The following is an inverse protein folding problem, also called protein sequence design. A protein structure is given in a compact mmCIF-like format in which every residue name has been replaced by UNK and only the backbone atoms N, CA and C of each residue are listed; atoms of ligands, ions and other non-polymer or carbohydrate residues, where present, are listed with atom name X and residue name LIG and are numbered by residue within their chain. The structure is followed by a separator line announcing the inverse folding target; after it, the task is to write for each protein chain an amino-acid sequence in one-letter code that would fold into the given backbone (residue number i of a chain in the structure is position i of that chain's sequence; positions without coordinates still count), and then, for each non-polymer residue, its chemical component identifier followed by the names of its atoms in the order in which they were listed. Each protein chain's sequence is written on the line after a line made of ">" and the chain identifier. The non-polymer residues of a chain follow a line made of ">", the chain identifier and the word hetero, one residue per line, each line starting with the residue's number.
data_IF_366950327743
#
_entry.id   IF_366950327743
#
_cell.length_a   1.000
_cell.length_b   1.000
_cell.length_c   1.000
_cell.angle_alpha   90.00
_cell.angle_beta   90.00
_cell.angle_gamma   90.00
#
_symmetry.space_group_name_H-M   'P 1'
#
loop_
_entity.id
_entity.type
_entity.pdbx_description
1 polymer ?
#
# COMPACT_ATOMS: atom_id res chain seq x y z
N UNK A 1 -9.27 7.73 12.35
CA UNK A 1 -8.67 7.85 11.57
C UNK A 1 -7.59 9.03 11.77
N UNK A 2 -6.48 9.47 10.59
CA UNK A 2 -5.35 10.02 11.25
C UNK A 2 -4.23 8.72 10.94
N UNK A 3 -4.98 7.75 11.08
CA UNK A 3 -4.07 6.25 11.53
C UNK A 3 -3.19 5.43 10.21
N UNK A 4 -1.56 6.31 10.28
CA UNK A 4 -0.82 5.52 8.95
C UNK A 4 -1.25 4.26 8.68
N UNK A 5 -1.18 3.41 10.03
CA UNK A 5 -1.26 2.02 9.44
C UNK A 5 -3.10 1.43 9.10
N UNK A 6 -3.77 2.38 9.28
CA UNK A 6 -4.93 1.82 9.19
C UNK A 6 -5.13 1.10 7.55
N UNK A 7 -6.16 -0.40 7.53
CA UNK A 7 -6.13 -1.10 6.36
C UNK A 7 -7.65 -1.67 6.56
N UNK A 8 -8.05 -1.57 5.37
CA UNK A 8 -9.56 -1.97 4.89
C UNK A 8 -9.75 -3.31 4.71
N UNK A 9 -10.95 -3.66 4.97
CA UNK A 9 -11.19 -5.55 4.47
C UNK A 9 -10.98 -5.52 3.08
N UNK A 10 -10.97 -4.52 2.35
CA UNK A 10 -10.69 -4.43 0.88
C UNK A 10 -9.28 -4.39 0.25
N UNK A 11 -8.73 -4.14 1.31
CA UNK A 11 -6.75 -3.85 0.64
C UNK A 11 -6.40 -2.42 0.48
N UNK A 12 -7.77 -1.23 0.75
CA UNK A 12 -6.89 -0.04 0.94
C UNK A 12 -5.86 -0.13 2.37
N UNK A 13 -5.09 1.23 2.33
CA UNK A 13 -4.10 1.22 3.58
C UNK A 13 -3.50 2.72 3.86
N UNK A 14 -3.15 3.34 4.79
CA UNK A 14 -2.68 4.04 4.99
C UNK A 14 -4.09 5.33 5.58
N UNK A 15 -3.47 6.58 5.44
CA UNK A 15 -4.03 7.78 5.77
C UNK A 15 -4.64 7.94 4.43
N UNK A 16 -4.39 7.66 3.46
CA UNK A 16 -4.40 8.07 1.91
C UNK A 16 -5.79 6.92 1.99
N UNK A 17 -5.98 5.74 2.15
CA UNK A 17 -6.31 4.49 1.88
C UNK A 17 -6.63 3.79 0.71
N UNK A 18 -5.07 4.36 -0.01
CA UNK A 18 -4.89 3.95 -1.41
C UNK A 18 -4.84 2.29 -1.49
N UNK A 19 -5.42 1.77 -2.75
CA UNK A 19 -5.42 0.50 -3.49
C UNK A 19 -4.42 -0.19 -3.99
N UNK A 20 -3.66 -1.21 -3.77
CA UNK A 20 -2.03 -1.22 -3.99
C UNK A 20 -2.02 -1.03 -5.37
N UNK A 21 -3.02 -0.98 -6.42
CA UNK A 21 -2.84 -0.91 -7.70
C UNK A 21 -2.70 0.72 -7.55
N UNK A 22 -3.56 1.46 -7.18
CA UNK A 22 -3.39 3.03 -7.41
C UNK A 22 -2.07 3.40 -6.64
N UNK A 23 -1.48 2.86 -5.74
CA UNK A 23 -0.66 3.25 -4.84
C UNK A 23 0.65 3.39 -5.87
N UNK A 24 0.84 1.89 -6.53
CA UNK A 24 2.49 1.90 -7.59
C UNK A 24 1.60 2.91 -8.58
N UNK A 25 0.19 3.12 -9.28
CA UNK A 25 0.42 4.11 -10.63
C UNK A 25 1.05 5.15 -10.15
N UNK A 26 0.73 5.78 -8.63
CA UNK A 26 1.40 7.19 -8.64
C UNK A 26 2.67 7.49 -7.66
N UNK A 27 3.47 6.11 -7.56
CA UNK A 27 4.74 5.94 -7.38
C UNK A 27 4.96 5.33 -6.14
N UNK A 28 4.07 4.75 -5.42
CA UNK A 28 4.45 4.31 -4.21
C UNK A 28 5.29 2.61 -4.24
N UNK A 29 6.34 2.36 -3.88
CA UNK A 29 6.37 1.12 -3.33
C UNK A 29 5.88 0.19 -2.65
N UNK A 30 5.39 -0.95 -3.13
CA UNK A 30 4.37 -2.09 -2.30
C UNK A 30 4.67 -3.58 -2.46
N UNK A 31 5.82 -4.08 -1.63
CA UNK A 31 6.00 -4.92 -1.55
C UNK A 31 6.12 -5.89 -0.17
N UNK A 32 6.82 -6.98 0.01
CA UNK A 32 6.58 -7.61 0.96
C UNK A 32 7.23 -7.32 2.58
N UNK A 33 8.33 -5.84 1.96
CA UNK A 33 9.01 -5.40 2.85
C UNK A 33 8.63 -4.40 3.53
N UNK A 34 8.39 -3.74 2.00
CA UNK A 34 7.33 -2.29 1.93
C UNK A 34 6.40 -2.01 1.80
N UNK A 35 6.06 -0.98 2.66
CA UNK A 35 4.52 -0.35 1.83
C UNK A 35 4.17 0.91 2.08
N UNK A 36 5.06 1.88 1.21
CA UNK A 36 5.05 3.31 1.26
C UNK A 36 3.36 3.84 1.31
N UNK A 37 2.46 3.10 0.86
CA UNK A 37 1.32 3.89 1.56
C UNK A 37 1.16 3.87 3.22
N UNK A 38 1.88 3.58 4.18
CA UNK A 38 1.79 3.70 5.17
C UNK A 38 2.67 4.96 5.50
N UNK A 39 3.52 4.98 5.01
CA UNK A 39 4.49 6.49 4.88
C UNK A 39 3.65 7.63 4.69
N UNK A 40 3.51 8.39 5.46
CA UNK A 40 2.69 10.11 5.83
C UNK A 40 2.76 10.63 4.82
N UNK A 41 4.02 11.11 4.32
CA UNK A 41 4.85 11.67 3.49
C UNK A 41 4.49 11.72 2.27
N UNK A 42 5.40 10.04 2.05
CA UNK A 42 5.33 9.70 0.71
C UNK A 42 3.76 9.26 -0.08
N UNK A 43 2.94 8.95 0.70
CA UNK A 43 1.45 8.42 0.71
C UNK A 43 0.76 9.53 0.43
N UNK A 44 0.94 11.20 1.04
CA UNK A 44 0.69 12.60 0.74
C UNK A 44 0.79 13.34 -0.97
N UNK A 45 2.13 12.80 -0.57
CA UNK A 45 2.42 13.00 -2.53
C UNK A 45 1.82 12.32 -3.67
N UNK A 46 1.70 11.00 -3.05
CA UNK A 46 1.02 10.26 -4.11
C UNK A 46 -0.41 10.72 -4.57
N UNK A 47 -1.64 10.90 -2.86
CA UNK A 47 -2.58 11.84 -3.26
C UNK A 47 -2.61 13.30 -4.02
N UNK A 48 -1.82 13.73 -3.43
CA UNK A 48 -1.75 15.31 -4.20
C UNK A 48 -1.78 14.98 -6.05
N UNK A 49 -0.66 13.70 -6.32
CA UNK A 49 -0.83 13.80 -7.75
C UNK A 49 -1.80 13.04 -8.17
N UNK A 50 -2.60 11.71 -7.58
CA UNK A 50 -3.46 11.34 -7.87
C UNK A 50 -5.09 12.67 -8.09
N UNK A 51 -5.46 13.80 -7.11
CA UNK A 51 -6.18 14.71 -7.38
C UNK A 51 -5.95 15.42 -8.07
N UNK A 52 -5.12 15.84 -8.30
CA UNK A 52 -4.57 16.69 -9.43
C UNK A 52 -4.70 16.18 -11.13
N UNK A 53 -4.77 15.07 -10.96
CA UNK A 53 -4.98 13.51 -12.42
C UNK A 53 -6.80 13.52 -12.52
N UNK A 54 -7.30 13.48 -11.20
CA UNK A 54 -8.94 13.46 -11.26
C UNK A 54 -9.46 15.33 -11.53
N UNK A 55 -8.68 16.23 -11.41
CA UNK A 55 -9.11 17.53 -10.77
C UNK A 55 -8.72 17.75 -12.81
N UNK A 56 -7.73 17.16 -13.69
CA UNK A 56 -7.77 17.31 -14.98
C UNK A 56 -8.81 16.70 -15.74
N UNK A 57 -9.53 15.50 -14.82
CA UNK A 57 -10.46 15.13 -16.11
C UNK A 57 -11.99 16.05 -15.74
N UNK A 58 -12.11 15.63 -14.60
CA UNK A 58 -13.46 16.45 -13.98
C UNK A 58 -13.98 18.30 -14.36
N UNK A 59 -12.82 18.72 -13.48
CA UNK A 59 -12.72 20.21 -13.23
C UNK A 59 -13.66 20.90 -12.02
N UNK A 60 -13.89 19.92 -11.28
CA UNK A 60 -14.96 20.28 -10.17
C UNK A 60 -14.58 19.35 -9.13
N UNK A 61 -14.02 20.08 -8.16
CA UNK A 61 -13.45 19.56 -6.82
C UNK A 61 -14.89 18.77 -6.38
N UNK A 62 -15.88 18.65 -6.22
CA UNK A 62 -16.98 17.55 -5.76
C UNK A 62 -16.81 16.14 -6.18
N UNK A 63 -16.79 16.27 -7.44
CA UNK A 63 -16.49 15.22 -8.50
C UNK A 63 -15.40 14.75 -8.34
N UNK A 64 -13.89 15.11 -7.91
CA UNK A 64 -12.85 14.80 -7.91
C UNK A 64 -12.80 13.87 -6.46
N UNK A 65 -13.47 14.67 -5.61
CA UNK A 65 -13.76 13.67 -4.13
C UNK A 65 -14.41 12.33 -4.53
N UNK A 66 -15.49 12.77 -4.85
CA UNK A 66 -16.32 11.29 -5.37
C UNK A 66 -15.74 10.41 -5.95
N UNK A 67 -14.91 11.22 -7.30
CA UNK A 67 -14.07 10.16 -7.70
C UNK A 67 -12.54 9.41 -7.01
N UNK A 68 -12.69 10.02 -6.32
CA UNK A 68 -10.89 9.67 -5.27
C UNK A 68 -11.44 8.60 -4.46
N UNK A 69 -12.90 8.11 -3.96
CA UNK A 69 -13.49 7.44 -2.86
C UNK A 69 -14.06 6.26 -3.75
N UNK A 70 -14.88 6.36 -5.51
CA UNK A 70 -15.12 5.07 -5.97
C UNK A 70 -14.38 5.18 -6.94
N UNK A 71 -13.54 5.91 -7.78
CA UNK A 71 -12.80 6.02 -8.75
C UNK A 71 -13.76 6.91 -10.04
N UNK A 72 -12.65 7.14 -10.86
CA UNK A 72 -13.32 8.10 -11.91
C UNK A 72 -14.59 7.03 -13.14
N UNK A 73 -14.20 6.44 -13.35
CA UNK A 73 -15.00 5.38 -13.87
C UNK A 73 -16.52 5.07 -13.64
N UNK A 74 -16.62 5.26 -12.32
CA UNK A 74 -18.37 5.55 -11.77
C UNK A 74 -18.33 6.43 -11.43
N UNK A 75 -17.99 7.73 -11.46
CA UNK A 75 -18.17 9.23 -11.40
C UNK A 75 -18.62 9.17 -13.42
N UNK A 76 -18.07 8.64 -14.24
CA UNK A 76 -18.16 8.79 -15.35
C UNK A 76 -19.58 8.06 -15.99
N UNK A 77 -19.55 6.75 -15.07
CA UNK A 77 -21.43 6.40 -15.32
C UNK A 77 -22.19 6.88 -14.71
N UNK A 78 -22.42 7.73 -13.55
CA UNK A 78 -23.07 8.35 -13.11
C UNK A 78 -23.50 9.67 -14.16
N UNK A 79 -22.55 10.37 -14.49
CA UNK A 79 -22.51 11.49 -15.54
C UNK A 79 -23.71 10.75 -16.40
N UNK A 80 -23.23 9.82 -17.18
CA UNK A 80 -24.10 9.42 -18.44
C UNK A 80 -25.54 8.87 -17.91
N UNK A 81 -25.19 8.48 -16.78
CA UNK A 81 -26.81 8.04 -16.05
C UNK A 81 -27.67 9.15 -15.82
N UNK A 82 -27.17 10.38 -15.65
CA UNK A 82 -27.74 11.43 -15.35
C UNK A 82 -28.02 12.14 -16.32
N UNK A 83 -27.76 12.05 -17.59
CA UNK A 83 -28.17 12.56 -19.01
C UNK A 83 -27.22 13.44 -19.58
N UNK A 84 -25.71 13.39 -18.91
CA UNK A 84 -24.34 14.02 -19.03
C UNK A 84 -24.63 15.52 -18.31
N UNK A 85 -25.00 15.90 -16.95
CA UNK A 85 -25.25 16.57 -15.79
C UNK A 85 -23.86 16.27 -15.35
N UNK A 86 -23.04 17.03 -15.13
CA UNK A 86 -21.40 17.29 -14.47
C UNK A 86 -21.45 18.16 -13.05
N UNK A 87 -22.68 17.92 -12.22
CA UNK A 87 -22.68 18.36 -11.10
C UNK A 87 -22.61 16.83 -10.07
N UNK A 88 -21.94 17.85 -8.74
CA UNK A 88 -22.53 16.43 -8.00
C UNK A 88 -23.89 16.00 -7.41
N UNK A 89 -24.74 16.84 -7.03
CA UNK A 89 -26.05 16.94 -6.75
C UNK A 89 -27.04 15.91 -7.54
N UNK A 90 -26.52 16.45 -8.85
CA UNK A 90 -27.20 15.52 -10.13
C UNK A 90 -26.78 14.42 -10.66
N UNK A 91 -25.63 13.84 -10.43
CA UNK A 91 -25.19 12.44 -10.16
C UNK A 91 -25.40 11.85 -8.87
N UNK A 92 -25.87 12.47 -8.14
CA UNK A 92 -26.19 11.89 -6.66
C UNK A 92 -26.74 10.60 -6.26
N UNK A 93 -27.76 9.95 -6.86
CA UNK A 93 -28.60 9.16 -6.95
C UNK A 93 -28.19 7.86 -8.15
N UNK A 94 -27.20 8.28 -8.67
CA UNK A 94 -26.59 7.21 -9.21
C UNK A 94 -25.21 6.74 -9.25
N UNK A 95 -24.67 7.70 -8.20
CA UNK A 95 -23.14 7.22 -7.33
C UNK A 95 -23.61 5.82 -6.69
N UNK A 96 -22.55 4.94 -6.14
CA UNK A 96 -22.31 3.71 -5.13
C UNK A 96 -23.11 4.51 -3.69
N UNK A 97 -23.47 4.35 -2.99
CA UNK A 97 -24.39 4.24 -1.50
C UNK A 97 -23.10 5.01 -0.85
N UNK A 98 -21.49 4.42 -0.87
CA UNK A 98 -20.97 5.12 0.27
C UNK A 98 -20.47 6.14 -0.69
N UNK A 99 -20.47 6.41 -1.40
CA UNK A 99 -20.05 7.89 -2.08
C UNK A 99 -20.91 8.85 -1.74
N UNK A 100 -21.78 8.70 -2.49
CA UNK A 100 -23.54 9.77 -1.94
C UNK A 100 -22.75 10.37 -0.25
N UNK A 101 -22.15 9.74 0.44
CA UNK A 101 -22.01 10.18 1.87
C UNK A 101 -20.52 10.47 1.96
N UNK A 102 -19.61 10.61 1.42
CA UNK A 102 -18.48 10.39 1.66
C UNK A 102 -18.36 12.48 0.82
N UNK A 103 -18.55 12.96 0.11
CA UNK A 103 -18.64 14.79 0.04
C UNK A 103 -19.38 15.22 1.15
N UNK A 104 -20.44 14.86 1.80
CA UNK A 104 -20.95 15.68 2.31
C UNK A 104 -20.41 15.27 3.61
N UNK A 105 -19.72 14.14 4.48
CA UNK A 105 -18.62 13.78 4.97
C UNK A 105 -17.70 14.69 5.76
N UNK A 106 -16.99 14.76 4.06
CA UNK A 106 -15.70 15.98 3.66
C UNK A 106 -16.19 17.10 4.32
N UNK A 107 -17.11 18.05 3.73
CA UNK A 107 -17.35 18.96 4.29
C UNK A 107 -18.03 19.24 5.43
N UNK A 108 -18.04 18.02 6.38
CA UNK A 108 -18.56 18.44 7.83
C UNK A 108 -16.97 18.27 8.10
N UNK A 109 -16.62 17.55 8.35
CA UNK A 109 -15.11 17.43 8.76
C UNK A 109 -14.19 18.56 8.18
N UNK A 110 -14.06 19.11 7.57
CA UNK A 110 -13.39 20.37 7.00
C UNK A 110 -14.24 21.24 7.96
N UNK A 111 -15.48 21.57 7.85
CA UNK A 111 -16.20 22.77 8.46
C UNK A 111 -15.65 22.66 10.52
N UNK A 112 -15.92 21.52 10.99
CA UNK A 112 -15.57 21.29 12.08
C UNK A 112 -14.39 21.20 12.83
N UNK A 113 -13.07 20.80 11.84
CA UNK A 113 -11.67 21.11 12.06
C UNK A 113 -11.57 22.69 11.90
N UNK A 114 -11.86 23.58 11.12
CA UNK A 114 -11.65 24.91 10.83
C UNK A 114 -12.44 25.93 12.03
N UNK A 115 -13.61 25.47 12.51
CA UNK A 115 -14.57 26.26 13.43
C UNK A 115 -14.54 24.89 14.72
N UNK A 116 -13.24 24.45 14.98
CA UNK A 116 -13.52 23.78 16.21
C UNK A 116 -13.61 24.35 17.84
N UNK A 117 -12.79 25.46 17.80
CA UNK A 117 -12.63 26.77 18.82
C UNK A 117 -14.61 27.14 18.84
N UNK A 118 -14.85 27.44 17.61
CA UNK A 118 -16.28 27.90 18.14
C UNK A 118 -17.28 27.01 18.17
N UNK A 119 -16.84 25.77 17.99
CA UNK A 119 -17.68 24.68 18.69
C UNK A 119 -17.78 24.09 20.12
N UNK A 120 -16.30 24.71 20.61
CA UNK A 120 -15.69 24.21 22.09
C UNK A 120 -14.96 22.75 21.75
N UNK A 121 -14.69 22.40 20.82
CA UNK A 121 -13.64 21.37 20.75
C UNK A 121 -12.18 21.84 20.53
N UNK A 122 -11.85 21.18 21.84
CA UNK A 122 -10.41 21.52 22.41
C UNK A 122 -9.37 20.18 22.09
N UNK A 123 -8.21 20.30 21.63
CA UNK A 123 -7.52 19.08 21.91
C UNK A 123 -7.86 18.43 23.10
N UNK A 124 -7.23 16.88 22.94
CA UNK A 124 -7.62 16.35 24.41
C UNK A 124 -5.81 16.25 25.21
N UNK A 125 -5.30 16.45 24.58
CA UNK A 125 -3.68 16.83 25.00
C UNK A 125 -2.50 16.97 23.92
N UNK A 126 -1.75 18.16 23.65
CA UNK A 126 -1.13 18.40 23.20
C UNK A 126 0.44 17.01 23.10
N UNK A 127 0.26 16.32 21.72
CA UNK A 127 1.42 15.13 21.44
C UNK A 127 2.19 15.95 21.14
N UNK A 128 3.31 15.87 21.78
CA UNK A 128 4.51 16.51 21.27
C UNK A 128 4.86 15.33 20.63
N UNK A 129 5.45 15.50 19.39
CA UNK A 129 6.21 14.27 18.65
C UNK A 129 7.09 15.29 18.72
N UNK A 130 8.81 14.29 18.59
CA UNK A 130 9.74 14.64 18.70
C UNK A 130 10.35 15.16 17.47
N UNK A 131 10.83 16.15 17.85
CA UNK A 131 11.65 16.23 16.03
C UNK A 131 12.38 15.43 15.53
N UNK A 132 12.17 15.00 14.54
CA UNK A 132 12.66 14.20 13.19
C UNK A 132 13.78 14.48 12.50
N UNK A 133 14.60 13.89 12.16
CA UNK A 133 15.48 13.70 11.13
C UNK A 133 15.34 12.79 10.23
N UNK A 134 15.85 12.73 8.74
CA UNK A 134 15.35 12.45 7.92
C UNK A 134 16.95 11.46 7.63
N UNK A 135 17.39 10.04 7.87
CA UNK A 135 18.54 9.53 7.31
C UNK A 135 18.46 8.94 6.41
N UNK A 136 19.24 9.13 4.86
CA UNK A 136 19.13 8.08 3.99
C UNK A 136 20.05 7.33 4.12
N UNK A 137 19.86 5.75 3.96
CA UNK A 137 20.72 4.28 4.26
C UNK A 137 20.16 3.48 2.88
N UNK A 138 21.33 2.64 1.90
CA UNK A 138 21.37 1.90 1.51
C UNK A 138 21.84 0.43 2.16
N UNK A 139 21.73 0.53 3.24
CA UNK A 139 22.01 -0.71 4.07
C UNK A 139 20.72 -1.52 4.46
N UNK A 140 20.60 -2.49 3.76
CA UNK A 140 19.47 -3.35 4.58
C UNK A 140 20.00 -4.01 6.51
N UNK A 141 18.82 -3.55 7.45
CA UNK A 141 18.92 -3.59 8.56
C UNK A 141 17.63 -3.56 9.12
N UNK A 142 17.42 -4.23 10.36
CA UNK A 142 16.35 -4.42 10.88
C UNK A 142 16.15 -3.17 12.39
N UNK A 143 15.30 -2.46 12.32
CA UNK A 143 14.67 -1.45 12.95
C UNK A 143 15.04 -2.15 15.01
N UNK A 144 15.04 -3.21 14.98
CA UNK A 144 15.85 -4.09 16.35
C UNK A 144 17.50 -3.53 16.13
N UNK A 145 17.95 -3.68 15.30
CA UNK A 145 19.30 -3.25 15.46
C UNK A 145 19.48 -2.08 15.82
N UNK A 146 18.91 -1.51 15.88
CA UNK A 146 18.75 0.40 16.15
C UNK A 146 18.47 0.50 17.73
N UNK A 147 17.21 -0.28 17.60
CA UNK A 147 16.93 0.09 19.18
C UNK A 147 17.85 -0.78 20.25
N UNK A 148 18.80 -1.27 19.86
CA UNK A 148 19.39 -2.39 20.55
C UNK A 148 20.66 -1.68 20.68
N UNK A 149 21.14 -0.38 19.93
CA UNK A 149 22.62 0.08 20.64
C UNK A 149 21.99 1.51 20.59
N UNK A 150 21.13 1.70 20.84
CA UNK A 150 20.30 3.58 20.50
C UNK A 150 19.17 3.72 21.86
N UNK A 151 18.68 4.28 22.90
CA UNK A 151 17.96 5.11 23.67
C UNK A 151 16.93 5.06 22.48
N UNK A 152 16.35 4.01 22.44
CA UNK A 152 15.12 4.18 21.12
C UNK A 152 14.23 2.94 21.59
N UNK A 153 12.67 3.03 21.54
CA UNK A 153 12.41 1.72 21.46
C UNK A 153 11.92 1.42 20.21
N UNK A 154 11.58 -0.33 20.26
CA UNK A 154 11.26 -0.60 18.90
C UNK A 154 9.79 -0.05 18.24
N UNK A 155 9.12 0.47 19.15
CA UNK A 155 7.40 0.74 18.60
C UNK A 155 7.68 2.27 18.65
N UNK A 156 8.75 2.78 19.16
CA UNK A 156 8.93 4.24 18.63
C UNK A 156 9.35 3.98 17.13
N UNK A 157 10.39 3.31 16.54
CA UNK A 157 10.63 3.10 15.77
C UNK A 157 9.49 3.04 14.30
N UNK A 158 8.93 1.79 14.93
CA UNK A 158 7.83 1.36 14.12
C UNK A 158 6.77 2.63 13.95
N UNK A 159 6.63 3.44 14.65
CA UNK A 159 5.66 4.31 14.61
C UNK A 159 6.23 5.44 13.44
N UNK A 160 7.21 5.64 13.59
CA UNK A 160 8.09 6.72 13.06
C UNK A 160 8.17 6.57 11.54
N UNK A 161 8.46 4.62 11.24
CA UNK A 161 8.49 4.13 10.21
C UNK A 161 7.56 3.40 9.72
N UNK A 162 6.69 3.67 9.60
CA UNK A 162 5.21 2.42 9.59
C UNK A 162 5.56 1.93 7.83
N UNK A 163 5.80 2.47 6.98
CA UNK A 163 6.46 1.75 5.91
C UNK A 163 7.00 0.47 6.26
N UNK A 164 8.18 0.45 6.87
CA UNK A 164 8.84 -1.09 6.91
C UNK A 164 8.01 -2.53 7.70
N UNK A 165 7.83 -2.86 6.57
CA UNK A 165 6.98 -4.03 7.23
C UNK A 165 8.14 -5.46 7.73
N UNK A 166 7.63 -5.94 8.93
CA UNK A 166 8.50 -6.70 9.84
C UNK A 166 10.20 -6.44 10.05
N UNK A 167 10.06 -4.51 10.40
CA UNK A 167 10.87 -3.76 10.74
C UNK A 167 12.22 -4.34 10.12
N UNK A 168 12.25 -3.72 8.73
CA UNK A 168 13.24 -4.17 7.79
C UNK A 168 13.28 -3.25 6.75
N UNK A 169 14.37 -1.98 7.15
CA UNK A 169 14.53 -1.67 5.69
C UNK A 169 15.37 -2.49 4.79
N UNK A 170 14.97 -2.52 3.37
CA UNK A 170 15.30 -3.44 2.29
C UNK A 170 16.49 -3.44 1.99
N UNK A 171 17.50 -2.18 1.93
CA UNK A 171 18.69 -1.92 1.27
C UNK A 171 18.96 -2.41 -0.09
N UNK A 172 19.91 -2.26 -0.67
CA UNK A 172 20.24 -2.07 -2.26
C UNK A 172 19.94 -1.35 -3.27
N UNK A 173 19.10 -0.35 -2.44
CA UNK A 173 18.87 1.52 -3.13
C UNK A 173 18.68 2.29 -1.95
N UNK A 174 18.55 3.37 -1.80
CA UNK A 174 18.44 4.52 -0.78
C UNK A 174 16.72 4.91 -0.49
N UNK A 175 16.89 4.29 0.79
CA UNK A 175 15.92 4.61 1.64
C UNK A 175 15.66 5.56 2.66
N UNK A 176 14.56 5.91 2.98
CA UNK A 176 14.52 6.96 3.79
C UNK A 176 14.10 6.28 5.56
N UNK A 177 15.23 6.67 6.38
CA UNK A 177 15.25 6.39 7.88
C UNK A 177 14.56 6.90 8.52
N UNK A 178 12.94 7.17 9.16
CA UNK A 178 13.03 8.48 10.26
C UNK A 178 13.23 7.93 11.75
N UNK A 179 14.23 9.02 11.93
CA UNK A 179 14.74 9.07 13.64
C UNK A 179 14.35 10.43 14.47
N UNK A 180 14.46 10.58 15.59
CA UNK A 180 14.34 11.14 16.38
C UNK A 180 15.52 12.10 16.30
N UNK A 181 15.58 13.46 16.66
CA UNK A 181 17.03 14.23 15.47
C UNK A 181 17.64 14.78 17.21
N UNK A 182 17.63 14.03 18.33
CA UNK A 182 18.74 13.54 19.47
C UNK A 182 19.88 12.47 19.09
N UNK A 183 19.14 11.31 18.55
CA UNK A 183 19.75 9.96 18.43
C UNK A 183 20.43 10.03 16.53
N UNK A 184 20.06 11.13 15.71
CA UNK A 184 20.33 10.97 14.42
C UNK A 184 21.88 10.68 14.39
N UNK A 185 22.78 11.27 14.81
CA UNK A 185 24.04 12.15 14.97
C UNK A 185 24.84 10.36 15.47
N UNK A 186 23.91 9.84 16.81
CA UNK A 186 25.12 8.73 17.63
C UNK A 186 24.03 7.06 15.96
N UNK A 187 23.52 7.59 15.75
CA UNK A 187 23.01 6.49 14.60
C UNK A 187 24.46 6.75 13.85
N UNK A 188 24.55 7.62 12.80
CA UNK A 188 25.87 8.37 11.69
C UNK A 188 26.63 7.50 12.27
N UNK A 189 27.33 7.66 13.68
CA UNK A 189 28.87 7.33 14.15
C UNK A 189 28.89 5.94 14.18
N UNK A 190 27.72 5.18 14.95
CA UNK A 190 27.42 3.81 15.49
C UNK A 190 27.19 3.14 14.23
N UNK A 191 27.03 3.33 12.91
CA UNK A 191 26.06 2.87 12.03
C UNK A 191 26.95 1.03 11.99
N UNK A 192 28.26 1.02 11.81
CA UNK A 192 29.14 -0.38 11.81
C UNK A 192 28.20 -1.52 12.92
N UNK A 193 28.25 -0.55 14.41
CA UNK A 193 27.97 -1.68 15.18
C UNK A 193 26.20 -1.89 15.01
N UNK A 194 25.98 -0.80 14.87
CA UNK A 194 24.51 -1.38 14.67
C UNK A 194 23.94 -2.56 13.37
N UNK A 195 24.56 -2.23 12.48
CA UNK A 195 24.94 -3.00 11.01
C UNK A 195 25.33 -4.65 11.76
N UNK A 196 25.86 -4.63 12.55
CA UNK A 196 26.81 -5.80 12.90
C UNK A 196 25.92 -6.80 13.91
N UNK A 197 24.91 -6.13 14.73
CA UNK A 197 24.78 -6.61 16.03
C UNK A 197 23.20 -7.47 15.13
N UNK A 198 23.63 -8.68 15.32
CA UNK A 198 22.69 -9.74 15.66
C UNK A 198 22.18 -9.92 13.85
N UNK A 199 23.05 -9.70 13.18
CA UNK A 199 22.88 -9.32 11.59
C UNK A 199 22.35 -11.14 10.62
N UNK A 200 22.83 -12.00 11.15
CA UNK A 200 22.49 -13.30 10.71
C UNK A 200 21.25 -13.63 11.12
N UNK A 201 21.09 -13.10 12.16
CA UNK A 201 19.54 -13.78 12.90
C UNK A 201 18.41 -12.67 12.58
N UNK A 202 18.58 -11.46 12.19
CA UNK A 202 17.36 -10.58 12.22
C UNK A 202 17.80 -10.68 11.10
N UNK A 203 18.67 -10.83 9.72
CA UNK A 203 18.56 -10.46 8.26
C UNK A 203 18.42 -11.51 7.65
N UNK A 204 19.67 -12.58 7.99
CA UNK A 204 19.79 -13.53 6.69
C UNK A 204 19.10 -14.91 6.71
N UNK A 205 18.39 -15.19 7.71
CA UNK A 205 17.22 -15.94 7.95
C UNK A 205 15.97 -15.25 7.33
N UNK A 206 16.03 -14.36 6.50
CA UNK A 206 14.59 -13.56 5.84
C UNK A 206 14.35 -14.30 4.60
N UNK A 207 13.12 -14.32 4.19
CA UNK A 207 12.71 -14.72 2.94
C UNK A 207 12.98 -13.69 1.71
N UNK A 208 13.48 -13.65 0.26
CA UNK A 208 13.55 -13.16 -0.40
C UNK A 208 11.91 -12.20 -0.34
N UNK A 209 12.26 -10.74 -1.17
CA UNK A 209 11.02 -9.55 -1.01
C UNK A 209 10.27 -10.95 -1.78
N UNK A 210 9.08 -10.44 -1.36
CA UNK A 210 7.92 -10.97 -2.86
C UNK A 210 6.82 -9.55 -2.82
N UNK A 211 6.53 -8.96 -4.16
CA UNK A 211 6.12 -8.16 -4.76
C UNK A 211 4.62 -8.53 -4.32
N UNK A 212 3.66 -7.65 -3.43
CA UNK A 212 2.27 -7.81 -2.83
C UNK A 212 1.17 -8.13 -3.89
N UNK A 213 1.57 -7.16 -5.20
CA UNK A 213 1.00 -7.77 -6.42
C UNK A 213 0.90 -8.17 -7.23
N UNK A 214 2.66 -9.19 -7.34
CA UNK A 214 2.41 -10.33 -7.46
C UNK A 214 1.56 -11.69 -6.94
N UNK A 215 1.41 -11.68 -5.62
CA UNK A 215 0.90 -12.67 -5.11
C UNK A 215 -0.95 -12.21 -4.82
N UNK A 216 -1.72 -10.96 -5.17
CA UNK A 216 -3.03 -10.87 -5.36
C UNK A 216 -3.20 -10.61 -7.16
N UNK A 217 -2.40 -10.89 -7.71
CA UNK A 217 -1.59 -10.94 -9.14
C UNK A 217 -3.44 -10.75 -9.98
N UNK A 218 -3.50 -10.35 -10.95
CA UNK A 218 -4.90 -10.18 -11.79
C UNK A 218 -5.63 -11.12 -11.72
N UNK A 219 -4.96 -12.33 -11.94
CA UNK A 219 -5.42 -14.27 -11.97
C UNK A 219 -5.10 -14.80 -10.73
N UNK A 220 -4.59 -14.35 -9.84
CA UNK A 220 -4.89 -15.01 -8.24
C UNK A 220 -3.80 -15.43 -8.04
N UNK A 221 -2.50 -15.50 -9.32
CA UNK A 221 -1.10 -16.09 -9.23
C UNK A 221 -0.04 -15.22 -8.27
N UNK A 222 0.66 -15.97 -7.78
CA UNK A 222 2.21 -15.05 -7.31
C UNK A 222 3.07 -15.55 -7.98
N UNK A 223 4.06 -14.74 -8.11
CA UNK A 223 5.18 -14.53 -8.59
C UNK A 223 6.76 -14.43 -7.13
N UNK A 224 7.77 -15.46 -7.96
CA UNK A 224 8.64 -15.86 -6.79
C UNK A 224 9.78 -15.81 -8.03
N UNK A 225 11.15 -15.42 -8.26
CA UNK A 225 12.09 -14.90 -8.64
C UNK A 225 11.69 -15.67 -10.21
N UNK A 226 10.90 -14.46 -10.75
CA UNK A 226 10.36 -13.98 -12.33
C UNK A 226 9.20 -15.74 -12.40
N UNK A 227 8.93 -16.47 -11.92
CA UNK A 227 8.51 -17.86 -11.78
C UNK A 227 6.69 -17.28 -10.94
N UNK A 228 6.19 -17.35 -12.30
CA UNK A 228 4.47 -17.63 -11.23
C UNK A 228 3.80 -18.33 -11.31
N UNK A 229 3.46 -18.33 -9.56
CA UNK A 229 2.57 -19.56 -8.99
C UNK A 229 1.21 -19.98 -9.11
N UNK A 230 0.30 -20.67 -8.86
CA UNK A 230 -1.00 -20.56 -9.05
C UNK A 230 -1.25 -21.87 -7.90
N UNK A 231 -2.29 -21.17 -7.05
CA UNK A 231 -2.73 -22.15 -5.96
C UNK A 231 -4.02 -22.23 -6.37
N UNK A 232 -4.19 -23.90 -6.98
CA UNK A 232 -5.60 -24.38 -7.53
C UNK A 232 -6.55 -24.09 -6.55
N UNK A 233 -7.44 -24.10 -7.02
CA UNK A 233 -8.84 -23.48 -5.95
C UNK A 233 -9.60 -25.15 -6.09
N UNK A 234 -11.00 -25.13 -5.38
CA UNK A 234 -12.10 -25.96 -5.80
C UNK A 234 -12.83 -25.37 -6.75
N UNK A 235 -12.94 -26.19 -7.91
CA UNK A 235 -13.74 -25.89 -9.24
C UNK A 235 -12.99 -25.92 -10.60
N UNK A 236 -11.25 -25.41 -9.70
CA UNK A 236 -10.69 -25.52 -11.02
C UNK A 236 -10.24 -26.49 -11.91
N UNK A 237 -10.27 -26.34 -12.85
CA UNK A 237 -9.51 -27.57 -14.47
C UNK A 237 -8.07 -27.10 -14.77
N UNK A 238 -7.41 -28.02 -15.27
CA UNK A 238 -6.18 -27.24 -15.67
C UNK A 238 -6.29 -26.44 -17.01
N UNK A 239 -7.43 -26.75 -17.79
CA UNK A 239 -7.92 -25.53 -18.93
C UNK A 239 -8.21 -24.64 -18.75
N UNK A 240 -9.11 -24.24 -17.49
CA UNK A 240 -9.29 -22.91 -16.93
C UNK A 240 -7.81 -22.06 -16.23
N UNK A 241 -7.02 -22.86 -15.97
CA UNK A 241 -6.35 -22.64 -15.32
C UNK A 241 -5.49 -21.34 -16.57
N UNK A 242 -5.05 -22.59 -17.72
CA UNK A 242 -4.31 -22.54 -18.85
C UNK A 242 -4.88 -21.28 -19.57
N UNK A 243 -6.15 -21.09 -19.65
CA UNK A 243 -6.98 -19.69 -20.36
C UNK A 243 -6.70 -18.75 -19.54
N UNK A 244 -6.83 -18.84 -18.17
CA UNK A 244 -6.91 -17.66 -16.81
C UNK A 244 -5.31 -17.05 -17.27
N UNK A 245 -4.49 -18.00 -17.41
CA UNK A 245 -2.65 -17.46 -17.71
C UNK A 245 -2.55 -17.14 -19.03
N UNK A 246 -3.15 -17.16 -19.75
CA UNK A 246 -2.72 -17.32 -21.58
C UNK A 246 -1.59 -18.17 -22.07
N UNK A 247 -2.24 -19.16 -21.31
CA UNK A 247 -0.43 -20.40 -21.60
C UNK A 247 -1.64 -21.49 -22.69
N UNK A 248 -0.89 -22.55 -22.98
CA UNK A 248 -1.81 -23.60 -23.59
C UNK A 248 -1.61 -24.80 -22.68
N UNK A 249 -2.44 -25.99 -22.47
CA UNK A 249 -2.66 -26.78 -21.56
C UNK A 249 -1.26 -27.74 -21.56
N UNK A 250 -1.24 -28.01 -23.01
CA UNK A 250 0.47 -29.03 -22.89
C UNK A 250 1.54 -28.18 -22.56
N UNK A 251 1.75 -27.07 -22.76
CA UNK A 251 2.81 -26.20 -22.27
C UNK A 251 2.78 -26.08 -20.16
N UNK A 252 1.81 -26.32 -20.02
CA UNK A 252 1.74 -25.90 -18.26
C UNK A 252 1.69 -27.55 -18.12
N UNK A 253 1.39 -28.15 -18.39
CA UNK A 253 1.67 -29.28 -18.33
C UNK A 253 3.11 -29.90 -17.97
N UNK A 254 4.04 -29.80 -19.09
CA UNK A 254 5.30 -29.68 -19.57
C UNK A 254 5.90 -29.29 -18.54
N UNK A 255 6.11 -27.88 -18.28
CA UNK A 255 6.42 -26.96 -17.01
C UNK A 255 6.02 -27.70 -15.45
N UNK A 256 5.13 -28.36 -15.69
CA UNK A 256 4.38 -28.96 -13.84
C UNK A 256 5.11 -30.51 -14.05
N UNK A 257 5.41 -31.12 -14.94
CA UNK A 257 5.85 -32.74 -15.18
C UNK A 257 4.42 -33.24 -14.97
N UNK A 258 3.52 -32.76 -15.44
CA UNK A 258 1.62 -33.38 -15.49
C UNK A 258 1.79 -34.05 -16.48
N UNK A 259 1.33 -35.72 -15.98
CA UNK A 259 1.09 -36.62 -17.36
C UNK A 259 -0.89 -36.90 -17.52
N UNK A 260 -1.22 -36.37 -16.21
CA UNK A 260 -2.99 -36.25 -16.55
C UNK A 260 -3.27 -34.41 -16.72
N UNK A 261 -4.42 -34.47 -16.71
CA UNK A 261 -5.08 -33.10 -16.72
C UNK A 261 -5.52 -33.11 -15.30
N UNK A 262 -5.49 -34.20 -14.33
CA UNK A 262 -6.41 -34.50 -12.88
C UNK A 262 -5.28 -33.65 -11.96
N UNK A 263 -6.00 -32.48 -11.78
CA UNK A 263 -5.06 -31.11 -10.48
C UNK A 263 -6.29 -31.80 -9.48
N UNK A 264 -5.51 -31.04 -8.14
CA UNK A 264 -6.30 -31.45 -6.93
C UNK A 264 -6.06 -29.95 -6.00
N UNK A 265 -7.15 -29.59 -5.54
CA UNK A 265 -7.65 -28.20 -4.56
C UNK A 265 -6.21 -28.06 -3.63
N UNK A 266 -5.82 -27.11 -3.60
CA UNK A 266 -4.64 -26.77 -2.37
C UNK A 266 -3.52 -27.14 -3.15
N UNK A 267 -2.95 -27.50 -4.02
CA UNK A 267 -1.45 -28.02 -4.76
C UNK A 267 -1.12 -26.77 -5.57
N UNK A 268 -0.33 -26.41 -5.61
CA UNK A 268 0.61 -25.06 -6.47
C UNK A 268 0.94 -25.53 -7.77
N UNK A 269 0.91 -24.97 -9.01
CA UNK A 269 0.99 -24.53 -10.05
C UNK A 269 2.09 -23.95 -10.45
N UNK A 270 3.08 -24.18 -11.05
CA UNK A 270 4.06 -23.05 -11.94
C UNK A 270 3.46 -22.62 -13.00
N UNK A 271 3.12 -21.61 -13.50
CA UNK A 271 2.72 -21.07 -14.62
C UNK A 271 4.44 -20.20 -15.67
N UNK A 272 4.36 -20.93 -17.01
CA UNK A 272 4.98 -20.68 -17.98
C UNK A 272 4.89 -19.31 -18.29
N UNK A 273 6.39 -18.47 -18.61
CA UNK A 273 6.42 -17.40 -18.76
C UNK A 273 5.49 -17.33 -20.11
N UNK A 274 4.60 -16.08 -20.79
CA UNK A 274 4.05 -16.34 -21.85
C UNK A 274 5.30 -15.76 -22.91
#
# INVERSE_FOLDING_TARGET
>A
ALNPQARSHMGAVGLWQFMPATGKKYGLEINSLIDERMDPIRSTEAACKFLKSLYSIFKDWNLVIAAYNCGPGNVNKAIHRAGGKRDFWSIYPFLPKETRGYLPIFIAASYAMNFADVHGICPATEILYPVTDTIVTAERQHLKQIAANLDITIEELRRLNPQYARDIVPGGKEYALCLPIEISGAYIDQQDSILAYQAKELIHNRRAEIDLMQKTGLNGGYSVNGVTYYKIKEGDTLGGIAAKFHVSVKRLKAFNGLTSDLIRAGKTLKIPNV
#
